data_IF_423932398409
#
_entry.id   IF_423932398409
#
_cell.length_a   1.000
_cell.length_b   1.000
_cell.length_c   1.000
_cell.angle_alpha   90.00
_cell.angle_beta   90.00
_cell.angle_gamma   90.00
#
_symmetry.space_group_name_H-M   'P 1'
#
loop_
_entity.id
_entity.type
_entity.pdbx_description
1 polymer ?
#
# COMPACT_ATOMS: atom_id res chain seq x y z
N UNK A 1 19.25 9.15 1.55
CA UNK A 1 17.75 9.87 1.33
C UNK A 1 16.43 9.33 2.36
N UNK A 2 15.93 9.41 3.14
CA UNK A 2 15.34 8.99 4.04
C UNK A 2 13.85 9.10 3.92
N UNK A 3 13.13 8.46 2.84
CA UNK A 3 11.75 8.68 2.23
C UNK A 3 10.51 7.78 2.92
N UNK A 4 9.23 8.74 3.45
CA UNK A 4 8.78 7.75 3.64
C UNK A 4 8.06 6.42 2.77
N UNK A 5 7.87 5.50 2.99
CA UNK A 5 7.30 4.24 2.05
C UNK A 5 5.50 4.00 2.52
N UNK A 6 5.36 3.76 0.72
CA UNK A 6 4.09 2.91 1.07
C UNK A 6 4.00 1.32 0.54
N UNK A 7 3.46 0.58 1.51
CA UNK A 7 4.01 -0.91 1.07
C UNK A 7 2.84 -1.76 1.03
N UNK A 8 2.48 -1.93 -0.09
CA UNK A 8 1.94 -3.30 -0.04
C UNK A 8 1.94 -4.61 -0.40
N UNK A 9 1.23 -5.63 -0.23
CA UNK A 9 1.04 -7.15 -0.05
C UNK A 9 -0.03 -7.72 0.27
N UNK A 10 0.02 -8.95 0.28
CA UNK A 10 -0.91 -9.98 0.68
C UNK A 10 -0.83 -10.90 1.75
N UNK A 11 -1.37 -12.04 1.53
CA UNK A 11 -1.88 -13.17 2.63
C UNK A 11 -1.48 -14.38 1.27
N UNK A 12 -2.11 -14.27 0.65
CA UNK A 12 -2.19 -15.10 -0.42
C UNK A 12 -1.20 -14.88 -1.80
N UNK A 13 0.07 -14.05 -1.28
CA UNK A 13 1.06 -13.92 -2.49
C UNK A 13 1.89 -15.21 -1.52
N UNK A 14 2.46 -16.36 -2.03
CA UNK A 14 3.51 -17.25 -2.27
C UNK A 14 4.75 -16.69 -2.23
N UNK A 15 5.00 -15.42 -3.08
CA UNK A 15 6.56 -15.29 -3.08
C UNK A 15 6.72 -14.37 -2.45
N UNK A 16 6.09 -12.94 -2.02
CA UNK A 16 6.16 -12.34 -1.42
C UNK A 16 5.35 -12.11 0.22
N UNK A 17 5.55 -13.22 1.22
CA UNK A 17 5.00 -13.53 1.94
C UNK A 17 4.40 -12.22 3.24
N UNK A 18 2.96 -12.43 3.74
CA UNK A 18 2.61 -11.11 4.65
C UNK A 18 4.37 -10.96 5.66
N UNK A 19 4.88 -12.08 6.24
CA UNK A 19 6.09 -12.16 6.65
C UNK A 19 7.22 -11.47 6.29
N UNK A 20 7.15 -12.26 5.45
CA UNK A 20 8.45 -11.05 4.53
C UNK A 20 8.39 -9.71 4.45
N UNK A 21 6.84 -9.45 4.06
CA UNK A 21 6.92 -8.14 4.03
C UNK A 21 6.91 -7.37 5.50
N UNK A 22 6.20 -7.74 6.59
CA UNK A 22 6.48 -7.07 8.38
C UNK A 22 7.53 -6.80 8.45
N UNK A 23 8.50 -7.99 8.33
CA UNK A 23 10.07 -8.09 8.62
C UNK A 23 10.73 -7.13 7.64
N UNK A 24 10.57 -6.39 6.63
CA UNK A 24 11.18 -5.59 6.09
C UNK A 24 10.29 -4.13 6.22
N UNK A 25 9.64 -4.02 6.53
CA UNK A 25 9.00 -2.64 7.10
C UNK A 25 9.22 -2.72 8.40
N UNK A 26 9.33 -3.12 9.75
CA UNK A 26 9.74 -3.38 10.63
C UNK A 26 11.50 -2.63 10.78
N UNK A 27 11.90 -4.01 9.80
CA UNK A 27 13.50 -2.81 9.89
C UNK A 27 13.35 -1.66 9.59
N UNK A 28 12.82 -0.88 8.26
CA UNK A 28 12.78 0.36 7.79
C UNK A 28 12.35 1.29 9.51
N UNK A 29 11.37 0.96 9.87
CA UNK A 29 10.86 1.32 11.02
C UNK A 29 11.59 2.19 12.03
N UNK A 30 12.60 0.57 12.46
CA UNK A 30 13.22 0.52 13.08
C UNK A 30 14.90 1.66 13.14
N UNK A 31 14.70 1.87 11.50
CA UNK A 31 15.79 2.76 11.06
C UNK A 31 15.35 4.24 11.10
N UNK A 32 13.84 4.98 11.69
CA UNK A 32 13.55 5.77 11.82
C UNK A 32 12.99 6.30 10.04
N UNK A 33 12.37 5.00 9.52
CA UNK A 33 11.32 5.65 8.12
C UNK A 33 9.90 5.43 8.78
N UNK A 34 9.58 6.68 7.97
CA UNK A 34 8.10 6.28 8.19
C UNK A 34 7.54 5.11 7.21
N UNK A 35 6.88 4.15 7.70
CA UNK A 35 6.28 3.56 6.56
C UNK A 35 4.90 2.41 6.49
N UNK A 36 3.80 2.90 5.86
CA UNK A 36 2.70 2.75 5.80
C UNK A 36 2.68 1.22 5.22
N UNK A 37 1.69 0.62 5.64
CA UNK A 37 2.01 -1.36 5.16
C UNK A 37 0.18 -1.45 4.70
N UNK A 38 -0.12 -1.75 3.59
CA UNK A 38 -1.32 -2.56 3.14
C UNK A 38 -1.32 -3.61 2.90
N UNK A 39 -1.96 -4.71 3.61
CA UNK A 39 -1.78 -5.86 2.96
C UNK A 39 -3.63 -6.88 2.62
N UNK A 40 -3.85 -7.01 1.62
CA UNK A 40 -5.35 -7.84 1.02
C UNK A 40 -4.77 -9.46 1.57
N UNK A 41 -5.94 -9.61 1.91
CA UNK A 41 -6.20 -10.83 1.92
C UNK A 41 -6.37 -12.29 0.95
N UNK A 42 -6.34 -11.96 -0.36
CA UNK A 42 -6.63 -12.29 -1.30
C UNK A 42 -6.50 -11.90 -2.80
N UNK A 43 -5.70 -11.12 -3.11
CA UNK A 43 -4.69 -10.45 -4.50
C UNK A 43 -3.65 -11.94 -4.31
N UNK A 44 -3.43 -12.10 -5.55
CA UNK A 44 -2.12 -12.67 -6.56
C UNK A 44 -0.86 -11.62 -6.75
N UNK A 45 0.06 -12.34 -6.50
CA UNK A 45 1.16 -11.90 -6.72
C UNK A 45 1.41 -10.51 -7.96
N UNK A 46 1.24 -9.25 -7.45
CA UNK A 46 1.65 -8.25 -8.12
C UNK A 46 0.22 -7.27 -8.70
N UNK A 47 -1.11 -8.03 -8.04
CA UNK A 47 -2.48 -7.60 -8.66
C UNK A 47 -3.13 -7.20 -8.39
N UNK A 48 -3.00 -6.39 -7.05
CA UNK A 48 -3.46 -5.67 -6.46
C UNK A 48 -4.73 -4.52 -7.05
N UNK A 49 -3.60 -3.96 -7.82
CA UNK A 49 -4.27 -2.51 -8.97
C UNK A 49 -5.54 -3.38 -9.35
N UNK A 50 -5.19 -4.25 -9.94
CA UNK A 50 -5.87 -5.24 -11.39
C UNK A 50 -7.51 -5.68 -10.34
N UNK A 51 -7.33 -6.28 -9.25
CA UNK A 51 -8.38 -6.45 -8.00
C UNK A 51 -9.14 -5.43 -7.55
N UNK A 52 -8.61 -4.93 -7.16
CA UNK A 52 -9.22 -3.51 -6.34
C UNK A 52 -8.94 -2.23 -6.96
N UNK A 53 -9.17 -2.41 -8.08
CA UNK A 53 -8.41 -0.63 -8.42
C UNK A 53 -8.56 0.95 -7.65
N UNK A 54 -10.27 0.71 -6.79
CA UNK A 54 -10.40 2.33 -6.41
C UNK A 54 -9.88 2.39 -5.00
N UNK A 55 -9.99 1.31 -4.43
CA UNK A 55 -9.00 0.68 -2.96
C UNK A 55 -7.74 1.34 -3.20
N UNK A 56 -6.80 0.61 -4.11
CA UNK A 56 -5.34 0.74 -4.24
C UNK A 56 -5.42 2.41 -4.86
N UNK A 57 -6.34 2.95 -6.03
CA UNK A 57 -5.75 4.41 -5.85
C UNK A 57 -6.56 4.77 -4.70
N UNK A 58 -7.29 4.88 -3.97
CA UNK A 58 -7.88 5.66 -3.07
C UNK A 58 -6.69 5.66 -1.96
N UNK A 59 -5.71 4.43 -1.43
CA UNK A 59 -4.54 4.07 -0.31
C UNK A 59 -3.18 4.91 -1.26
N UNK A 60 -3.11 4.99 -2.32
CA UNK A 60 -1.92 5.29 -3.03
C UNK A 60 -2.21 7.54 -2.84
N UNK A 61 -3.22 7.68 -3.19
CA UNK A 61 -3.74 9.19 -3.68
C UNK A 61 -3.60 10.06 -2.17
N UNK A 62 -4.40 8.68 -1.02
CA UNK A 62 -4.46 9.82 0.35
C UNK A 62 -2.68 9.50 0.95
N UNK A 63 -1.99 8.85 0.38
CA UNK A 63 -0.41 8.37 0.81
C UNK A 63 0.26 10.01 0.42
N UNK A 64 -0.03 10.02 -0.81
CA UNK A 64 0.70 10.99 -1.31
C UNK A 64 0.09 12.55 -0.80
N UNK A 65 -0.72 12.58 -0.70
CA UNK A 65 -1.52 13.17 -0.10
C UNK A 65 -0.73 14.16 1.71
N UNK A 66 -1.09 12.61 2.30
CA UNK A 66 -0.67 12.80 3.79
C UNK A 66 1.16 13.24 3.71
N UNK A 67 1.73 13.01 2.45
CA UNK A 67 3.47 13.09 2.45
C UNK A 67 3.30 14.64 1.70
N UNK A 68 2.56 15.32 1.54
CA UNK A 68 2.51 16.45 0.91
C UNK A 68 2.89 16.92 -0.34
N UNK A 69 3.00 15.78 -1.91
CA UNK A 69 3.34 15.73 -2.83
C UNK A 69 2.44 15.27 -3.84
N UNK A 70 1.40 14.77 -3.85
CA UNK A 70 -0.19 14.84 -4.79
C UNK A 70 -1.55 15.47 -3.90
N UNK A 71 -2.55 14.99 -4.80
CA UNK A 71 -3.79 15.39 -4.58
C UNK A 71 -4.58 14.24 -4.40
N UNK A 72 -5.48 14.09 -3.86
CA UNK A 72 -6.72 12.66 -3.43
C UNK A 72 -7.24 12.49 -4.24
N UNK A 73 -7.36 11.23 -4.97
CA UNK A 73 -8.01 10.83 -5.67
C UNK A 73 -9.30 10.66 -5.22
N UNK A 74 -10.71 11.34 -6.16
CA UNK A 74 -12.03 11.15 -5.55
C UNK A 74 -12.68 10.37 -6.49
N UNK A 75 -13.02 8.97 -5.71
CA UNK A 75 -13.64 7.98 -7.02
C UNK A 75 -15.49 8.92 -7.29
N UNK A 76 -15.66 8.55 -8.41
CA UNK A 76 -16.85 9.11 -8.58
C UNK A 76 -17.74 8.03 -7.99
N UNK A 77 -18.90 8.35 -6.95
CA UNK A 77 -19.38 8.00 -6.27
C UNK A 77 -20.26 7.31 -7.40
N UNK A 78 -20.53 6.00 -6.87
CA UNK A 78 -21.63 5.24 -8.07
C UNK A 78 -22.71 5.61 -7.40
N UNK A 79 -24.04 5.91 -8.23
CA UNK A 79 -25.19 6.14 -8.30
C UNK A 79 -25.79 5.02 -7.54
N UNK A 80 -25.81 4.35 -6.36
CA UNK A 80 -27.20 3.61 -5.94
C UNK A 80 -28.84 4.01 -5.79
#
# INVERSE_FOLDING_TARGET
MRTPILMFGSKKDPISTEESIRKICDHWKENGIKVDVIIWDDTEHVSHMAKYPDDYLEQVSRYLEDIGVGIRYNAPKANL
#
